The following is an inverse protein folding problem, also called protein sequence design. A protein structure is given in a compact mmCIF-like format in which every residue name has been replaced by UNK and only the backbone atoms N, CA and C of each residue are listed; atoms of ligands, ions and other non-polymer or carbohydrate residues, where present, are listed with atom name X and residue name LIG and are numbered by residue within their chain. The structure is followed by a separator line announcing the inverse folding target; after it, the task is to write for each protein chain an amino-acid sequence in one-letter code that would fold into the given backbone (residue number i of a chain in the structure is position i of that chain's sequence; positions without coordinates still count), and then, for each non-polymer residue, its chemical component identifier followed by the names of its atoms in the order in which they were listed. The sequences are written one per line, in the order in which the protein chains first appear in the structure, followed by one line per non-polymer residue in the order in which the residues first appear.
data_IF_964236191646
#
_entry.id   IF_964236191646
#
_cell.length_a   1.000
_cell.length_b   1.000
_cell.length_c   1.000
_cell.angle_alpha   90.00
_cell.angle_beta   90.00
_cell.angle_gamma   90.00
#
_symmetry.space_group_name_H-M   'P 1'
#
loop_
_entity.id
_entity.type
_entity.pdbx_description
1 polymer ?
#
# COMPACT_ATOMS: atom_id res chain seq x y z
N UNK A 1 -44.15 -57.77 38.23
CA UNK A 1 -43.23 -56.05 39.05
C UNK A 1 -42.68 -55.90 38.31
N UNK A 2 -43.09 -54.30 37.60
CA UNK A 2 -41.99 -53.89 36.04
C UNK A 2 -40.70 -53.20 36.35
N UNK A 3 -40.02 -53.38 35.79
CA UNK A 3 -38.60 -53.06 35.95
C UNK A 3 -38.56 -52.25 34.60
N UNK A 4 -38.13 -50.90 34.99
CA UNK A 4 -38.48 -49.55 34.48
C UNK A 4 -36.50 -50.00 33.66
N UNK A 5 -36.32 -49.10 32.39
CA UNK A 5 -35.29 -48.62 31.60
C UNK A 5 -34.65 -47.81 32.22
N UNK A 6 -33.28 -47.82 32.07
CA UNK A 6 -32.47 -46.68 31.95
C UNK A 6 -31.40 -46.45 31.10
N UNK A 7 -31.67 -46.52 29.87
CA UNK A 7 -30.99 -46.46 28.59
C UNK A 7 -29.80 -45.38 29.28
N UNK A 8 -28.69 -45.50 29.54
CA UNK A 8 -27.56 -44.04 29.12
C UNK A 8 -27.74 -43.32 28.40
N UNK A 9 -27.62 -42.64 27.53
CA UNK A 9 -27.58 -41.75 26.50
C UNK A 9 -25.66 -41.15 26.67
N UNK A 10 -25.42 -41.97 26.07
CA UNK A 10 -23.61 -41.40 25.97
C UNK A 10 -23.42 -40.24 25.03
N UNK A 11 -23.48 -39.19 25.05
CA UNK A 11 -23.33 -37.88 24.50
C UNK A 11 -21.69 -37.62 24.64
N UNK A 12 -21.23 -38.17 22.92
CA UNK A 12 -19.77 -38.08 22.84
C UNK A 12 -19.77 -36.58 22.32
N UNK A 13 -19.23 -35.62 23.63
CA UNK A 13 -19.05 -34.22 22.71
C UNK A 13 -17.84 -34.26 22.18
N UNK A 14 -17.52 -34.17 21.14
CA UNK A 14 -16.69 -34.09 20.67
C UNK A 14 -16.02 -32.30 20.36
N UNK A 15 -15.16 -32.25 21.20
CA UNK A 15 -14.75 -31.10 21.34
C UNK A 15 -13.84 -30.76 19.83
N UNK A 16 -14.28 -30.43 19.02
CA UNK A 16 -13.60 -29.77 17.86
C UNK A 16 -12.98 -28.34 18.93
N UNK A 17 -11.70 -28.95 19.18
CA UNK A 17 -10.53 -27.68 19.49
C UNK A 17 -10.62 -26.80 18.18
N UNK A 18 -10.80 -25.33 17.96
CA UNK A 18 -10.31 -24.97 17.06
C UNK A 18 -8.46 -25.16 17.11
N UNK A 19 -8.58 -25.42 15.61
CA UNK A 19 -7.31 -25.82 15.42
C UNK A 19 -6.57 -24.44 15.48
N UNK A 20 -5.86 -24.07 15.96
CA UNK A 20 -5.16 -22.53 15.76
C UNK A 20 -4.54 -22.41 14.00
N UNK A 21 -5.62 -21.89 13.07
CA UNK A 21 -5.53 -21.23 12.54
C UNK A 21 -4.27 -20.78 11.61
N UNK A 22 -3.30 -22.33 11.03
CA UNK A 22 -1.84 -21.61 10.64
C UNK A 22 -1.61 -20.49 10.52
N UNK A 23 -0.27 -19.80 10.86
CA UNK A 23 -0.85 -17.94 10.62
C UNK A 23 -0.47 -18.56 9.11
N UNK A 24 -1.14 -17.78 8.02
CA UNK A 24 -0.96 -17.75 6.36
C UNK A 24 0.46 -17.43 6.13
N UNK A 25 1.16 -18.21 5.06
CA UNK A 25 2.84 -17.99 4.76
C UNK A 25 2.59 -17.31 3.25
N UNK A 26 3.70 -16.72 3.29
CA UNK A 26 4.04 -16.25 1.77
C UNK A 26 5.46 -17.18 0.92
N UNK A 27 4.71 -17.75 -0.31
CA UNK A 27 5.76 -18.50 -0.70
C UNK A 27 5.89 -17.26 -2.11
N UNK A 28 7.70 -16.97 -2.10
CA UNK A 28 7.67 -16.21 -3.44
C UNK A 28 7.73 -17.23 -4.96
N UNK A 29 6.67 -16.97 -5.84
CA UNK A 29 6.94 -17.69 -7.19
C UNK A 29 8.12 -17.22 -8.16
N UNK A 30 8.41 -15.83 -8.14
CA UNK A 30 9.42 -15.46 -8.99
C UNK A 30 9.22 -13.85 -8.63
N UNK A 31 10.93 -13.45 -9.18
CA UNK A 31 10.88 -12.27 -8.61
C UNK A 31 11.60 -12.02 -10.44
N UNK A 32 10.77 -10.50 -10.95
CA UNK A 32 11.17 -10.27 -12.22
C UNK A 32 11.92 -8.88 -12.30
N UNK A 33 13.09 -8.52 -12.78
CA UNK A 33 13.83 -7.31 -12.71
C UNK A 33 13.79 -6.80 -13.84
N UNK A 34 13.49 -5.47 -13.91
CA UNK A 34 14.58 -4.72 -15.21
C UNK A 34 14.71 -3.75 -14.71
N UNK A 35 15.79 -3.93 -15.24
CA UNK A 35 17.43 -2.64 -15.98
C UNK A 35 16.34 -1.13 -15.77
N UNK A 36 17.41 -0.23 -14.80
CA UNK A 36 17.38 1.01 -15.36
C UNK A 36 17.33 1.82 -16.43
N UNK A 37 16.36 2.55 -16.75
CA UNK A 37 16.27 3.13 -18.36
C UNK A 37 15.29 2.08 -19.97
N UNK A 38 14.97 1.51 -18.88
CA UNK A 38 13.60 0.61 -19.80
C UNK A 38 12.41 1.49 -20.56
N UNK A 39 12.35 1.07 -21.83
CA UNK A 39 10.94 2.22 -22.55
C UNK A 39 10.25 1.42 -23.34
N UNK A 40 9.11 2.17 -22.62
CA UNK A 40 8.13 0.91 -23.60
C UNK A 40 7.07 2.50 -24.08
N UNK A 41 6.81 1.90 -25.40
CA UNK A 41 5.66 2.89 -26.56
C UNK A 41 6.41 4.64 -25.85
N UNK A 42 7.89 4.91 -26.51
CA UNK A 42 8.83 5.36 -25.90
C UNK A 42 8.80 6.39 -25.03
N UNK A 43 8.03 5.76 -23.18
CA UNK A 43 8.11 6.31 -22.26
C UNK A 43 9.22 5.35 -21.52
N UNK A 44 9.92 5.78 -20.14
CA UNK A 44 10.61 5.21 -19.35
C UNK A 44 9.64 4.25 -18.40
N UNK A 45 9.73 3.14 -17.78
CA UNK A 45 9.23 2.12 -17.15
C UNK A 45 10.01 2.46 -15.81
N UNK A 46 9.74 3.11 -15.17
CA UNK A 46 10.58 3.57 -14.18
C UNK A 46 8.86 4.21 -13.07
N UNK A 47 9.61 4.74 -11.77
CA UNK A 47 8.33 5.25 -10.81
C UNK A 47 8.06 4.45 -10.42
N UNK A 48 7.36 3.03 -10.41
CA UNK A 48 6.46 2.53 -10.13
C UNK A 48 6.19 2.42 -8.97
N UNK A 49 4.82 3.11 -8.36
CA UNK A 49 4.30 3.20 -7.22
C UNK A 49 3.13 2.40 -7.13
N UNK A 50 2.08 2.62 -6.87
CA UNK A 50 0.45 1.33 -6.72
C UNK A 50 0.36 0.95 -8.21
N UNK A 51 -0.49 -0.21 -7.73
CA UNK A 51 -0.59 -1.21 -8.73
C UNK A 51 -2.11 -1.90 -8.32
N UNK A 52 -3.14 -1.73 -9.41
CA UNK A 52 -4.21 -2.49 -9.36
C UNK A 52 -4.54 -3.46 -10.28
N UNK A 53 -5.27 -4.72 -9.51
CA UNK A 53 -5.66 -5.91 -10.50
C UNK A 53 -7.11 -5.67 -11.21
N UNK A 54 -6.62 -5.91 -12.33
CA UNK A 54 -8.48 -5.76 -12.85
C UNK A 54 -9.04 -7.00 -13.44
N UNK A 55 -9.41 -8.22 -12.34
CA UNK A 55 -10.05 -9.46 -12.87
C UNK A 55 -10.97 -9.60 -14.11
N UNK A 56 -11.66 -8.65 -14.36
CA UNK A 56 -12.31 -8.78 -15.48
C UNK A 56 -11.65 -8.67 -16.84
N UNK A 57 -10.25 -8.01 -16.89
CA UNK A 57 -9.38 -8.12 -18.26
C UNK A 57 -7.72 -8.78 -18.45
N UNK A 58 -8.05 -9.16 -16.75
CA UNK A 58 -6.93 -10.02 -16.61
C UNK A 58 -5.35 -9.08 -16.72
N UNK A 59 -5.21 -7.59 -16.17
CA UNK A 59 -4.38 -6.90 -16.56
C UNK A 59 -4.12 -5.95 -14.95
N UNK A 60 -2.90 -5.28 -15.01
CA UNK A 60 -2.93 -4.45 -14.14
C UNK A 60 -2.64 -3.22 -14.50
N UNK A 61 -3.29 -2.12 -13.91
CA UNK A 61 -2.68 -0.75 -13.95
C UNK A 61 -1.96 -0.42 -12.88
N UNK A 62 -0.51 0.05 -13.50
CA UNK A 62 0.39 0.02 -12.52
C UNK A 62 0.93 1.60 -12.83
N UNK A 63 0.90 2.84 -11.27
CA UNK A 63 0.67 4.07 -11.59
C UNK A 63 2.30 4.45 -11.56
N UNK A 64 2.80 5.74 -12.39
CA UNK A 64 3.80 5.81 -12.22
C UNK A 64 4.04 7.38 -11.56
N UNK A 65 4.80 7.28 -9.88
CA UNK A 65 5.00 9.00 -9.14
C UNK A 65 5.76 9.91 -10.28
N UNK A 66 6.11 9.97 -10.80
CA UNK A 66 6.90 10.61 -11.95
C UNK A 66 5.47 11.78 -11.62
N UNK A 67 6.63 13.16 -11.40
CA UNK A 67 5.84 14.59 -11.28
C UNK A 67 5.38 15.09 -12.31
N UNK A 68 4.97 14.25 -13.14
CA UNK A 68 5.77 14.87 -14.75
C UNK A 68 6.97 15.55 -15.10
N UNK A 69 7.85 14.78 -14.34
CA UNK A 69 9.47 15.75 -14.64
C UNK A 69 10.45 15.42 -15.70
N UNK A 70 10.17 13.78 -15.91
CA UNK A 70 10.31 12.89 -16.39
C UNK A 70 10.28 12.45 -18.18
N UNK A 71 8.97 11.83 -17.68
CA UNK A 71 7.59 11.84 -18.90
C UNK A 71 6.29 12.60 -18.53
N UNK A 72 5.27 12.92 -19.53
CA UNK A 72 4.31 13.02 -19.22
C UNK A 72 3.94 11.65 -17.90
N UNK A 73 2.64 12.13 -16.82
CA UNK A 73 2.01 11.69 -16.05
C UNK A 73 1.03 10.50 -16.53
N UNK A 74 1.27 9.26 -15.92
CA UNK A 74 0.95 8.08 -16.38
C UNK A 74 0.87 7.17 -15.98
N UNK A 75 -0.05 5.82 -16.59
CA UNK A 75 0.26 4.81 -15.87
C UNK A 75 0.57 3.34 -17.10
N UNK A 76 1.11 2.15 -16.26
CA UNK A 76 1.25 1.38 -17.41
C UNK A 76 0.13 -0.11 -17.48
N UNK A 77 0.17 -0.77 -18.25
CA UNK A 77 -1.47 -1.59 -18.24
C UNK A 77 -0.03 -2.80 -18.41
N UNK A 78 -0.27 -3.71 -17.91
CA UNK A 78 0.82 -4.65 -17.33
C UNK A 78 0.20 -6.40 -17.75
N UNK A 79 0.53 -7.27 -18.54
CA UNK A 79 0.36 -8.41 -18.20
C UNK A 79 1.03 -9.36 -17.44
N UNK A 80 0.61 -10.12 -16.35
CA UNK A 80 1.55 -10.56 -15.88
C UNK A 80 1.39 -12.32 -15.50
N UNK A 81 1.76 -13.14 -16.20
CA UNK A 81 1.26 -14.65 -16.37
C UNK A 81 1.91 -15.30 -15.27
N UNK A 82 1.48 -15.86 -14.56
CA UNK A 82 1.47 -16.68 -13.23
C UNK A 82 1.48 -18.58 -13.96
N UNK A 83 2.69 -18.94 -14.19
CA UNK A 83 2.36 -20.30 -15.07
C UNK A 83 3.81 -21.11 -14.02
N UNK A 84 4.51 -21.68 -14.53
CA UNK A 84 5.84 -22.37 -14.23
C UNK A 84 6.56 -21.68 -14.02
N UNK A 85 6.35 -20.50 -14.49
CA UNK A 85 7.55 -19.20 -14.13
C UNK A 85 6.94 -18.12 -14.34
N UNK A 86 7.12 -16.97 -13.58
CA UNK A 86 6.44 -15.88 -13.43
C UNK A 86 6.78 -14.91 -14.87
N UNK A 87 6.35 -14.04 -15.73
CA UNK A 87 5.99 -13.14 -16.62
C UNK A 87 5.52 -11.82 -16.81
N UNK A 88 6.56 -11.11 -16.73
CA UNK A 88 6.20 -9.74 -16.16
C UNK A 88 5.92 -8.78 -17.68
N UNK A 89 5.14 -8.36 -18.12
CA UNK A 89 4.84 -8.10 -20.31
C UNK A 89 4.35 -6.61 -20.03
N UNK A 90 4.90 -5.50 -19.65
CA UNK A 90 4.27 -4.42 -20.01
C UNK A 90 4.03 -4.17 -21.77
N UNK A 91 2.48 -3.84 -21.68
CA UNK A 91 1.86 -3.79 -22.61
C UNK A 91 1.86 -2.57 -23.42
N UNK A 92 1.55 -1.36 -22.50
CA UNK A 92 0.87 0.02 -23.02
C UNK A 92 0.82 1.05 -21.75
N UNK A 93 1.68 1.99 -22.40
CA UNK A 93 1.47 3.58 -21.70
C UNK A 93 0.42 4.00 -21.81
N UNK A 94 -0.72 4.38 -20.78
CA UNK A 94 -1.75 5.27 -21.22
C UNK A 94 -1.11 6.76 -20.09
N UNK A 95 -1.25 7.96 -20.59
CA UNK A 95 -1.43 9.41 -20.31
C UNK A 95 -2.76 9.79 -19.37
N UNK A 96 -2.43 10.64 -18.20
CA UNK A 96 -3.53 10.70 -17.45
C UNK A 96 -3.29 12.62 -18.05
N UNK A 97 -4.53 13.17 -18.08
CA UNK A 97 -4.64 14.56 -18.35
C UNK A 97 -5.36 15.44 -17.43
N UNK A 98 -4.95 16.62 -17.29
CA UNK A 98 -5.84 17.49 -16.36
C UNK A 98 -7.18 17.82 -16.34
N UNK A 99 -7.81 18.53 -15.85
CA UNK A 99 -9.13 18.96 -16.17
C UNK A 99 -9.51 19.80 -17.32
N UNK A 100 -8.22 19.98 -18.03
CA UNK A 100 -8.71 20.82 -19.14
C UNK A 100 -8.17 20.05 -20.22
N UNK A 101 -8.40 18.68 -20.10
CA UNK A 101 -7.54 17.56 -20.96
C UNK A 101 -6.40 18.01 -21.95
N UNK A 102 -5.32 18.39 -20.81
CA UNK A 102 -3.83 18.68 -21.03
C UNK A 102 -3.26 17.87 -20.36
N UNK A 103 -1.14 17.70 -20.85
CA UNK A 103 -0.59 17.00 -20.23
C UNK A 103 -0.64 17.64 -18.53
N UNK A 104 -0.52 17.02 -16.73
CA UNK A 104 -0.11 17.51 -16.12
C UNK A 104 1.29 18.73 -16.44
N UNK A 105 1.20 19.48 -16.06
CA UNK A 105 2.22 20.60 -16.02
C UNK A 105 3.30 19.49 -14.54
N UNK A 106 4.62 20.19 -15.44
CA UNK A 106 6.05 19.47 -14.18
C UNK A 106 6.13 20.43 -12.64
N UNK A 107 5.65 18.91 -12.40
CA UNK A 107 5.93 18.91 -10.74
C UNK A 107 4.62 19.73 -9.81
N UNK A 108 3.36 19.41 -10.60
CA UNK A 108 2.12 19.51 -10.31
C UNK A 108 1.52 18.31 -9.86
N UNK A 109 1.71 16.99 -10.06
CA UNK A 109 1.23 16.18 -9.11
C UNK A 109 2.75 14.77 -8.89
N UNK A 110 1.91 14.11 -8.25
CA UNK A 110 2.50 12.37 -7.62
C UNK A 110 1.89 11.64 -7.13
N UNK A 111 1.38 10.60 -8.12
CA UNK A 111 0.63 9.96 -8.17
C UNK A 111 1.22 8.38 -7.56
N UNK A 112 0.82 8.26 -6.26
CA UNK A 112 0.96 7.22 -5.46
C UNK A 112 0.53 5.53 -5.65
N UNK A 113 -1.02 5.50 -4.71
CA UNK A 113 -2.01 4.80 -5.07
C UNK A 113 -2.39 4.46 -6.18
N UNK A 114 -3.12 3.22 -6.76
CA UNK A 114 -4.37 3.38 -7.72
C UNK A 114 -4.92 2.45 -7.07
N UNK A 115 -6.55 2.33 -7.30
CA UNK A 115 -7.58 1.87 -7.83
C UNK A 115 -8.32 1.67 -8.68
N UNK A 116 -9.35 0.51 -9.09
CA UNK A 116 -10.32 0.11 -9.41
C UNK A 116 -11.76 0.58 -9.06
N UNK A 117 -12.64 1.75 -9.45
CA UNK A 117 -13.97 1.90 -8.73
C UNK A 117 -15.17 1.04 -9.21
N UNK A 118 -16.12 0.95 -8.53
CA UNK A 118 -16.97 -0.19 -9.29
C UNK A 118 -17.96 0.23 -10.30
N UNK A 119 -17.57 1.32 -10.86
CA UNK A 119 -18.23 2.38 -11.86
C UNK A 119 -16.97 1.82 -13.19
N UNK A 120 -15.66 0.96 -13.34
CA UNK A 120 -14.90 1.03 -13.97
C UNK A 120 -13.77 2.15 -13.85
N UNK A 121 -14.24 3.32 -13.23
CA UNK A 121 -13.10 4.38 -13.65
C UNK A 121 -12.01 4.06 -12.52
N UNK A 122 -10.93 4.83 -12.46
CA UNK A 122 -9.67 4.54 -11.68
C UNK A 122 -9.69 6.04 -10.74
N UNK A 123 -9.62 5.45 -9.90
CA UNK A 123 -8.89 6.50 -8.55
C UNK A 123 -7.31 6.57 -7.93
N UNK A 124 -7.09 7.53 -8.02
CA UNK A 124 -5.42 7.69 -8.09
C UNK A 124 -5.28 8.27 -6.97
N UNK A 125 -4.59 8.31 -5.88
CA UNK A 125 -4.01 9.41 -4.80
C UNK A 125 -2.70 10.10 -5.19
N UNK A 126 -2.58 11.04 -5.03
CA UNK A 126 -1.78 11.93 -5.00
C UNK A 126 -1.06 12.49 -3.51
N UNK A 127 0.01 12.55 -3.04
CA UNK A 127 0.70 12.88 -2.19
C UNK A 127 1.08 13.96 -2.05
N UNK A 128 1.03 14.97 -2.90
CA UNK A 128 1.06 16.58 -2.65
C UNK A 128 2.42 16.94 -2.70
N UNK A 129 2.48 18.06 -2.49
CA UNK A 129 3.87 18.65 -2.23
C UNK A 129 3.73 20.08 -1.72
N UNK A 130 4.59 19.73 -0.30
CA UNK A 130 4.05 21.01 0.77
C UNK A 130 5.02 21.95 0.47
N UNK A 131 6.48 21.90 0.03
CA UNK A 131 7.31 23.03 -0.35
C UNK A 131 6.46 23.63 -1.86
N UNK A 132 5.74 23.32 -2.48
CA UNK A 132 5.23 23.74 -3.50
C UNK A 132 3.98 24.79 -2.92
N UNK A 133 3.46 24.13 -1.69
CA UNK A 133 1.63 24.34 -1.47
C UNK A 133 1.21 23.77 -2.25
N UNK A 134 1.28 22.29 -3.00
CA UNK A 134 0.23 21.52 -3.29
C UNK A 134 -0.21 20.34 -2.09
N UNK A 135 -1.75 20.29 -2.09
CA UNK A 135 -2.38 19.60 -0.99
C UNK A 135 -2.36 18.26 -1.59
N UNK A 136 -2.28 17.08 -0.94
CA UNK A 136 -2.42 15.69 -1.15
C UNK A 136 -3.83 15.53 -1.60
N UNK A 137 -4.56 14.97 -2.82
CA UNK A 137 -5.97 14.43 -3.26
C UNK A 137 -6.07 13.40 -3.76
N UNK A 138 -7.31 12.91 -4.32
CA UNK A 138 -7.45 11.90 -5.10
C UNK A 138 -8.32 12.14 -5.97
N UNK A 139 -7.69 11.64 -7.34
CA UNK A 139 -8.29 11.62 -8.64
C UNK A 139 -8.85 10.64 -9.04
N UNK A 140 -10.01 10.90 -9.80
CA UNK A 140 -10.91 10.22 -10.61
C UNK A 140 -10.47 10.42 -11.86
N UNK A 141 -10.26 9.04 -12.49
CA UNK A 141 -10.29 9.41 -14.01
C UNK A 141 -11.16 8.05 -14.64
N UNK A 142 -11.49 8.34 -15.81
CA UNK A 142 -11.80 7.25 -16.86
C UNK A 142 -10.69 5.98 -16.97
N UNK A 143 -11.17 4.92 -17.76
CA UNK A 143 -10.02 3.49 -17.80
C UNK A 143 -9.25 4.10 -19.01
N UNK A 144 -9.79 5.45 -19.85
CA UNK A 144 -8.76 6.10 -20.82
C UNK A 144 -7.64 7.14 -20.21
N UNK A 145 -7.61 7.69 -19.49
CA UNK A 145 -6.97 8.49 -18.65
C UNK A 145 -7.94 9.77 -18.18
N UNK A 146 -9.16 10.16 -18.63
CA UNK A 146 -9.21 11.05 -19.09
C UNK A 146 -9.95 12.10 -17.43
N UNK A 147 -9.36 12.91 -16.92
CA UNK A 147 -9.85 13.57 -15.66
C UNK A 147 -11.43 14.28 -15.53
N UNK A 148 -12.08 13.31 -14.44
CA UNK A 148 -13.61 13.36 -14.14
C UNK A 148 -13.70 13.79 -12.94
N UNK A 149 -13.08 13.87 -11.71
CA UNK A 149 -13.18 15.10 -10.31
C UNK A 149 -11.57 14.47 -9.65
N UNK A 150 -12.02 15.43 -8.90
CA UNK A 150 -10.92 15.47 -7.21
C UNK A 150 -12.17 15.50 -6.23
N UNK A 151 -11.54 14.00 -5.20
CA UNK A 151 -12.28 13.91 -4.25
C UNK A 151 -11.20 14.61 -2.81
N UNK A 152 -11.59 15.30 -2.52
CA UNK A 152 -10.76 15.95 -1.26
C UNK A 152 -10.72 15.23 0.15
N UNK A 153 -9.58 15.67 0.14
CA UNK A 153 -9.29 15.22 1.82
C UNK A 153 -9.93 16.16 2.40
N UNK A 154 -9.70 15.52 4.13
CA UNK A 154 -10.17 16.20 4.84
C UNK A 154 -8.81 17.30 5.52
N UNK A 155 -9.88 18.58 5.57
CA UNK A 155 -9.00 19.94 6.21
C UNK A 155 -7.17 19.49 7.04
N UNK A 156 -7.26 18.49 7.64
CA UNK A 156 -6.34 18.11 8.80
C UNK A 156 -4.91 17.93 7.55
N UNK A 157 -5.42 17.10 6.52
CA UNK A 157 -4.02 17.03 5.65
C UNK A 157 -3.66 18.18 4.83
N UNK A 158 -4.53 19.58 4.47
CA UNK A 158 -4.40 20.76 4.35
C UNK A 158 -2.89 21.55 4.27
N UNK A 159 -1.91 21.63 3.27
CA UNK A 159 -0.66 22.09 3.22
C UNK A 159 -1.10 23.38 4.27
N UNK A 160 -0.84 23.59 5.30
CA UNK A 160 -1.43 24.81 5.96
C UNK A 160 -0.36 25.78 5.79
N UNK A 161 -1.41 26.97 6.00
CA UNK A 161 -0.47 28.50 6.31
C UNK A 161 0.25 28.97 7.42
N UNK A 162 0.29 27.37 8.56
CA UNK A 162 0.80 27.54 10.18
C UNK A 162 2.04 26.52 9.39
N UNK A 163 3.09 26.80 9.87
CA UNK A 163 4.53 25.71 9.59
C UNK A 163 4.01 24.73 10.23
N UNK A 164 3.25 24.42 11.07
CA UNK A 164 3.12 22.89 12.20
C UNK A 164 2.01 22.61 11.38
N UNK A 165 1.45 22.33 10.58
CA UNK A 165 0.26 21.90 9.71
C UNK A 165 0.14 21.14 8.43
N UNK A 166 -0.51 19.95 8.64
CA UNK A 166 -0.44 19.31 7.54
C UNK A 166 0.73 18.24 7.06
N UNK A 167 0.63 17.66 5.95
CA UNK A 167 1.09 16.64 5.48
C UNK A 167 2.80 17.68 5.18
N UNK A 168 3.94 16.16 5.48
CA UNK A 168 4.93 16.73 4.75
C UNK A 168 5.38 16.41 3.83
N UNK A 169 6.20 17.42 2.99
CA UNK A 169 7.07 17.04 1.53
C UNK A 169 7.59 15.96 1.87
N UNK A 170 7.25 14.80 0.30
CA UNK A 170 7.44 13.29 0.34
C UNK A 170 7.53 12.35 1.40
N UNK A 171 6.27 12.54 2.35
CA UNK A 171 5.91 11.86 3.28
C UNK A 171 4.38 11.95 3.19
N UNK A 172 3.73 12.47 2.18
CA UNK A 172 2.28 12.66 2.49
C UNK A 172 1.14 11.30 2.07
N UNK A 173 0.14 11.52 1.06
CA UNK A 173 -0.60 10.10 0.80
C UNK A 173 0.05 8.87 -0.24
N UNK A 174 0.26 8.10 0.17
CA UNK A 174 1.06 7.08 -0.41
C UNK A 174 0.01 5.75 -1.57
N UNK A 175 -0.81 5.50 -0.06
CA UNK A 175 -1.38 4.28 -0.24
C UNK A 175 -2.76 4.73 -0.25
N UNK A 176 -3.64 3.45 -1.44
CA UNK A 176 -5.16 3.22 -1.58
C UNK A 176 -5.50 2.21 -1.95
N UNK A 177 -6.47 1.68 -1.34
CA UNK A 177 -7.09 0.44 -1.18
C UNK A 177 -8.72 0.60 -1.45
N UNK A 178 -9.68 -0.33 -1.93
CA UNK A 178 -10.82 -0.82 -1.60
C UNK A 178 -11.21 -1.97 -1.49
N UNK A 179 -12.76 -1.73 -0.54
CA UNK A 179 -13.01 -3.46 0.18
C UNK A 179 -13.37 -4.01 -0.83
N UNK A 180 -13.49 -5.49 -0.52
CA UNK A 180 -13.68 -6.41 -1.63
C UNK A 180 -15.17 -6.27 -1.99
N UNK A 181 -15.96 -6.12 -0.76
CA UNK A 181 -17.46 -5.47 -1.34
C UNK A 181 -17.62 -4.33 -1.92
N UNK A 182 -17.10 -3.69 -2.08
CA UNK A 182 -16.55 -2.10 -3.01
C UNK A 182 -17.63 -1.00 -2.27
N UNK A 183 -17.48 -1.04 -1.05
CA UNK A 183 -18.33 0.17 0.13
C UNK A 183 -17.25 0.83 0.71
N UNK A 184 -16.02 0.60 0.62
CA UNK A 184 -15.46 1.29 1.33
C UNK A 184 -13.67 1.41 1.17
N UNK A 185 -13.35 3.01 1.20
CA UNK A 185 -12.18 2.95 -0.05
C UNK A 185 -11.25 3.82 1.38
N UNK A 186 -10.01 3.64 1.71
CA UNK A 186 -9.02 3.77 2.46
C UNK A 186 -7.70 4.33 1.93
N UNK A 187 -7.40 5.21 2.36
CA UNK A 187 -6.06 5.93 2.25
C UNK A 187 -5.11 6.49 3.72
N UNK A 188 -3.72 6.86 3.35
CA UNK A 188 -3.16 7.00 4.66
C UNK A 188 -1.81 7.67 3.83
N UNK A 189 -1.05 8.50 5.12
CA UNK A 189 -0.33 9.46 5.05
C UNK A 189 0.98 8.18 4.99
N UNK A 190 1.83 8.49 4.61
CA UNK A 190 3.04 7.66 4.72
C UNK A 190 3.53 7.72 6.51
N UNK A 191 4.12 9.02 7.00
CA UNK A 191 4.40 9.02 7.98
C UNK A 191 3.35 10.18 8.61
N UNK A 192 3.70 10.47 9.91
CA UNK A 192 3.25 11.74 10.13
C UNK A 192 2.74 13.23 9.85
N UNK A 193 1.33 13.49 9.93
CA UNK A 193 1.28 14.80 9.87
C UNK A 193 1.87 15.44 10.83
N UNK A 194 2.33 17.10 10.77
CA UNK A 194 2.65 18.04 11.33
C UNK A 194 2.49 18.14 12.52
N UNK A 195 1.37 18.46 12.68
CA UNK A 195 0.49 18.31 14.33
C UNK A 195 0.66 16.91 15.14
N UNK A 196 0.46 15.92 14.43
CA UNK A 196 0.24 14.17 14.82
C UNK A 196 1.17 13.91 15.46
N UNK A 197 3.06 13.91 15.01
CA UNK A 197 4.09 13.75 15.54
C UNK A 197 5.10 13.80 15.18
N UNK A 198 6.57 12.56 15.20
CA UNK A 198 7.75 13.34 14.33
C UNK A 198 7.55 11.92 13.52
N UNK A 199 8.79 12.44 12.51
CA UNK A 199 8.70 10.90 11.66
C UNK A 199 9.62 9.86 12.45
N UNK A 200 9.09 8.70 11.63
CA UNK A 200 9.93 7.34 12.19
C UNK A 200 11.33 7.55 12.72
N UNK A 201 11.58 6.95 13.48
CA UNK A 201 12.99 7.10 14.05
C UNK A 201 13.58 5.62 14.37
N UNK A 202 14.92 5.61 15.18
CA UNK A 202 15.47 4.20 15.69
C UNK A 202 14.56 4.06 17.16
N UNK A 203 14.05 5.25 17.57
CA UNK A 203 13.47 4.90 19.06
C UNK A 203 11.75 5.30 19.09
N UNK A 204 11.23 5.87 18.12
CA UNK A 204 10.09 6.05 17.89
C UNK A 204 9.49 5.66 16.35
N UNK A 205 8.63 5.26 16.64
CA UNK A 205 7.50 4.94 15.70
C UNK A 205 6.87 6.38 14.98
N UNK A 206 5.93 6.46 14.28
CA UNK A 206 5.13 7.65 13.58
C UNK A 206 4.01 7.89 13.41
N UNK A 207 2.78 8.47 13.82
CA UNK A 207 1.70 7.90 13.99
C UNK A 207 1.05 8.55 12.64
N UNK A 208 0.28 7.47 12.48
CA UNK A 208 -0.20 7.91 10.66
C UNK A 208 -2.16 7.87 10.56
N UNK A 209 -2.73 8.44 9.94
CA UNK A 209 -4.07 8.72 9.80
C UNK A 209 -4.71 7.68 8.57
N UNK A 210 -5.34 6.57 8.74
CA UNK A 210 -6.00 5.65 8.03
C UNK A 210 -7.22 6.82 8.11
N UNK A 211 -7.80 7.10 5.99
CA UNK A 211 -9.01 7.94 6.24
C UNK A 211 -9.66 6.52 5.50
N UNK A 212 -10.89 6.76 6.34
CA UNK A 212 -11.89 5.76 5.22
C UNK A 212 -13.22 6.56 5.26
N UNK A 213 -13.19 6.61 3.30
CA UNK A 213 -14.31 7.05 2.73
C UNK A 213 -15.48 5.95 2.25
N UNK A 214 -16.48 6.62 1.84
CA UNK A 214 -17.65 5.52 0.78
C UNK A 214 -17.16 5.68 -0.43
N UNK A 215 -17.62 4.98 -1.37
CA UNK A 215 -17.78 5.25 -2.99
C UNK A 215 -18.19 6.19 -3.62
N UNK A 216 -18.61 7.22 -2.51
CA UNK A 216 -18.80 8.84 -3.16
C UNK A 216 -18.12 10.19 -3.14
N UNK A 217 -16.55 9.41 -2.13
CA UNK A 217 -15.74 10.58 -1.65
C UNK A 217 -15.93 11.11 -0.42
N UNK A 218 -17.27 10.64 0.37
CA UNK A 218 -17.24 11.51 1.53
C UNK A 218 -16.32 10.93 2.02
N UNK A 219 -15.55 11.54 3.09
CA UNK A 219 -14.74 10.80 4.33
C UNK A 219 -15.66 10.53 5.60
N UNK A 220 -15.37 9.03 6.29
CA UNK A 220 -16.36 8.65 7.18
C UNK A 220 -15.57 8.91 8.68
N UNK A 221 -14.34 8.39 8.44
CA UNK A 221 -13.80 8.05 9.85
C UNK A 221 -12.12 8.40 9.39
N UNK A 222 -11.28 8.67 10.53
CA UNK A 222 -9.91 7.93 10.56
C UNK A 222 -9.09 7.78 11.74
N UNK A 223 -8.36 6.20 11.27
CA UNK A 223 -8.34 5.72 12.13
C UNK A 223 -6.78 5.98 12.45
N UNK A 224 -6.19 5.98 13.82
CA UNK A 224 -4.97 5.84 13.97
C UNK A 224 -4.26 4.63 13.95
N UNK A 225 -3.30 5.08 13.21
CA UNK A 225 -1.96 3.64 12.65
C UNK A 225 -0.88 4.29 12.89
N UNK A 226 0.05 2.96 14.17
CA UNK A 226 1.35 3.53 13.78
C UNK A 226 2.21 2.81 13.61
N UNK A 227 2.92 3.38 12.36
CA UNK A 227 4.25 3.10 12.14
C UNK A 227 5.45 2.35 12.56
N UNK A 228 6.17 1.50 12.37
CA UNK A 228 6.99 1.29 13.62
C UNK A 228 8.03 2.36 13.41
N UNK A 229 9.27 1.70 14.44
CA UNK A 229 10.51 2.97 14.50
C UNK A 229 11.08 1.82 13.18
N UNK A 230 12.15 2.91 13.02
CA UNK A 230 13.27 3.05 11.75
C UNK A 230 13.74 1.52 12.34
N UNK A 231 14.12 0.06 11.48
CA UNK A 231 15.06 -0.98 11.57
C UNK A 231 16.26 -0.48 11.84
N UNK A 232 16.62 -1.71 12.75
CA UNK A 232 18.06 -1.22 13.05
C UNK A 232 18.75 -2.51 13.02
N UNK A 233 19.18 -3.01 12.36
CA UNK A 233 19.19 -5.02 12.54
C UNK A 233 20.63 -4.88 12.78
N UNK A 234 21.43 -3.52 12.47
CA UNK A 234 23.09 -3.29 12.88
C UNK A 234 23.05 -3.25 14.88
N UNK A 235 22.00 -2.86 15.54
CA UNK A 235 22.24 -2.55 16.67
C UNK A 235 22.77 -0.97 16.95
N UNK A 236 23.35 -0.15 15.86
CA UNK A 236 23.72 1.41 16.31
C UNK A 236 22.86 2.04 16.49
N UNK A 237 23.78 3.14 17.50
CA UNK A 237 22.95 3.75 18.26
C UNK A 237 22.49 4.98 17.57
N UNK A 238 23.18 5.17 16.44
CA UNK A 238 22.09 6.10 15.47
C UNK A 238 22.32 5.58 13.98
N UNK A 239 21.60 5.48 13.00
CA UNK A 239 21.25 5.30 11.81
C UNK A 239 20.73 6.09 11.02
N UNK A 240 20.84 6.46 10.03
CA UNK A 240 19.72 7.51 8.95
C UNK A 240 19.49 6.31 8.39
N UNK A 241 17.73 7.02 8.04
CA UNK A 241 17.13 6.24 7.41
C UNK A 241 15.79 6.75 7.42
N UNK A 242 14.84 5.65 7.40
CA UNK A 242 13.04 6.42 6.93
C UNK A 242 12.31 5.11 7.43
N UNK A 243 11.19 5.23 7.67
CA UNK A 243 10.18 3.84 7.77
C UNK A 243 8.86 4.35 7.52
N UNK A 244 8.13 3.85 6.39
CA UNK A 244 6.80 5.13 6.19
C UNK A 244 5.84 3.73 5.72
N UNK A 245 4.08 4.12 6.23
CA UNK A 245 3.42 3.52 5.49
C UNK A 245 3.30 3.56 3.81
N UNK A 246 3.46 2.87 3.23
CA UNK A 246 3.82 3.27 2.00
C UNK A 246 2.45 1.99 0.57
N UNK A 247 1.50 1.32 1.53
CA UNK A 247 0.22 0.58 0.54
C UNK A 247 -0.17 -0.05 1.61
N UNK A 248 -2.04 0.13 1.32
CA UNK A 248 -2.45 -0.71 1.69
C UNK A 248 -3.47 -1.78 0.73
N UNK A 249 -3.63 -2.67 1.63
CA UNK A 249 -4.79 -3.58 1.26
C UNK A 249 -6.24 -4.04 1.80
N UNK A 250 -7.11 -3.48 1.71
CA UNK A 250 -8.27 -3.84 2.55
C UNK A 250 -8.87 -5.18 1.78
N UNK A 251 -8.66 -6.08 3.68
CA UNK A 251 -9.11 -7.65 3.44
C UNK A 251 -10.97 -7.28 3.85
N UNK A 252 -11.21 -6.20 4.31
CA UNK A 252 -12.80 -6.39 4.83
C UNK A 252 -12.62 -4.67 5.10
N UNK A 253 -13.82 -4.11 5.83
CA UNK A 253 -13.77 -3.07 6.77
C UNK A 253 -13.43 -2.67 7.34
N UNK A 254 -12.92 -3.55 8.04
CA UNK A 254 -12.11 -3.95 9.25
C UNK A 254 -10.73 -4.43 9.70
N UNK A 255 -10.55 -4.59 8.44
CA UNK A 255 -8.97 -5.67 8.29
C UNK A 255 -8.26 -5.35 7.22
N UNK A 256 -7.15 -4.70 7.51
CA UNK A 256 -5.95 -4.27 6.15
C UNK A 256 -5.09 -5.37 6.26
N UNK A 257 -4.42 -5.22 5.11
CA UNK A 257 -2.98 -5.89 4.97
C UNK A 257 -2.41 -3.94 4.78
N UNK A 258 -0.88 -4.24 5.50
CA UNK A 258 -0.27 -2.72 5.77
C UNK A 258 0.95 -3.03 5.37
N UNK A 259 1.59 -2.65 4.01
CA UNK A 259 3.73 -2.34 3.58
C UNK A 259 3.85 -1.63 4.86
N UNK A 260 5.15 -1.80 5.17
CA UNK A 260 6.12 -0.52 5.39
C UNK A 260 7.05 -0.58 4.85
N UNK A 261 7.94 0.12 4.58
CA UNK A 261 9.01 -0.18 3.58
C UNK A 261 9.86 1.38 4.48
N UNK A 262 11.60 0.78 4.78
CA UNK A 262 12.60 1.60 4.85
C UNK A 262 13.45 1.69 4.21
N UNK A 263 14.06 2.77 3.84
CA UNK A 263 15.55 2.45 3.49
C UNK A 263 16.66 2.91 4.54
N UNK A 264 17.56 2.64 4.37
CA UNK A 264 19.05 2.20 5.22
C UNK A 264 20.12 2.64 4.77
N UNK A 265 20.67 4.37 4.25
CA UNK A 265 20.84 4.66 3.50
C UNK A 265 22.59 4.02 3.63
N UNK A 266 23.04 3.68 5.28
CA UNK A 266 24.16 3.84 6.07
C UNK A 266 24.36 2.14 5.09
N UNK A 267 23.44 1.41 4.73
CA UNK A 267 23.40 -0.34 4.67
C UNK A 267 23.31 -0.81 3.07
N UNK A 268 22.32 0.35 2.67
CA UNK A 268 22.21 0.54 1.09
C UNK A 268 21.69 -0.82 0.47
N UNK A 269 20.31 -0.59 1.48
CA UNK A 269 19.22 -1.35 1.49
C UNK A 269 18.09 -0.99 1.80
N UNK A 270 17.28 -1.67 1.59
CA UNK A 270 15.14 -1.81 2.05
C UNK A 270 15.35 -2.82 3.06
N UNK A 271 14.51 -2.82 4.20
CA UNK A 271 13.87 -3.54 5.01
C UNK A 271 11.94 -3.09 4.56
N UNK A 272 11.45 -4.49 4.63
CA UNK A 272 9.87 -4.46 4.15
C UNK A 272 8.95 -5.35 4.75
N UNK A 273 8.16 -5.05 5.31
CA UNK A 273 7.32 -6.06 6.12
C UNK A 273 5.84 -5.62 6.34
N UNK A 274 5.26 -6.68 5.88
CA UNK A 274 3.82 -6.74 5.76
C UNK A 274 2.94 -7.57 6.90
N UNK A 275 2.29 -6.03 7.19
CA UNK A 275 1.59 -6.47 8.53
C UNK A 275 0.08 -6.56 8.40
N UNK A 276 -0.75 -7.32 9.33
CA UNK A 276 -2.02 -7.47 9.47
C UNK A 276 -3.03 -6.38 10.18
N UNK A 277 -3.40 -5.49 9.86
CA UNK A 277 -3.98 -4.43 10.40
C UNK A 277 -5.52 -4.85 10.93
N UNK A 278 -6.08 -4.35 12.20
CA UNK A 278 -7.27 -4.62 13.04
C UNK A 278 -7.80 -3.11 13.40
N UNK A 279 -8.66 -2.57 12.65
CA UNK A 279 -9.55 -1.51 13.22
C UNK A 279 -10.79 -1.64 13.78
N UNK A 280 -11.31 -2.52 13.86
CA UNK A 280 -12.33 -3.38 14.60
C UNK A 280 -12.40 -2.93 16.09
N UNK A 281 -11.71 -2.05 16.96
CA UNK A 281 -11.47 -1.48 18.31
C UNK A 281 -10.91 -0.49 18.36
N UNK A 282 -10.81 0.17 17.10
CA UNK A 282 -9.91 1.52 16.68
C UNK A 282 -11.01 2.36 17.23
N UNK A 283 -10.77 3.67 17.56
CA UNK A 283 -11.33 4.63 17.99
C UNK A 283 -11.23 5.49 16.81
N UNK A 284 -12.78 6.72 15.72
CA UNK A 284 -12.57 7.45 15.09
C UNK A 284 -11.92 8.35 16.01
N UNK A 285 -10.88 9.05 14.96
CA UNK A 285 -9.87 10.23 15.64
C UNK A 285 -10.12 11.17 14.16
N UNK A 286 -11.12 11.06 13.54
CA UNK A 286 -11.45 12.56 12.80
C UNK A 286 -11.75 13.84 13.62
N UNK A 287 -11.79 14.24 14.57
CA UNK A 287 -12.08 15.12 15.65
C UNK A 287 -10.79 15.54 15.96
N UNK A 288 -9.91 14.77 16.38
CA UNK A 288 -8.62 15.13 16.82
C UNK A 288 -7.52 15.97 15.88
N UNK A 289 -7.22 17.16 16.56
CA UNK A 289 -6.56 17.95 16.30
C UNK A 289 -4.88 17.52 16.01
N UNK A 290 -4.99 16.01 16.82
CA UNK A 290 -3.21 15.63 17.29
C UNK A 290 -3.76 14.40 17.77
N UNK A 291 -2.96 13.57 17.02
CA UNK A 291 -2.85 11.83 16.94
C UNK A 291 -1.99 11.78 18.57
N UNK A 292 -0.65 12.16 18.55
CA UNK A 292 0.01 11.58 19.92
C UNK A 292 -0.24 12.74 21.08
N UNK A 293 -0.77 13.97 21.20
CA UNK A 293 -1.46 14.29 22.25
C UNK A 293 -2.65 13.66 22.95
N UNK A 294 -3.28 13.33 22.27
CA UNK A 294 -4.36 12.03 22.76
C UNK A 294 -3.91 10.84 22.88
N UNK A 295 -2.91 10.03 22.38
CA UNK A 295 -2.68 8.97 22.25
C UNK A 295 -2.96 7.98 23.58
N UNK A 296 -2.93 8.57 24.89
CA UNK A 296 -3.22 8.52 25.96
C UNK A 296 -4.32 7.58 26.20
N UNK A 297 -5.30 8.25 25.38
CA UNK A 297 -7.08 8.65 25.59
C UNK A 297 -7.69 7.71 24.09
N UNK A 298 -6.85 7.25 23.14
CA UNK A 298 -7.82 6.85 22.30
C UNK A 298 -7.26 5.35 22.26
N UNK A 299 -7.70 4.63 21.91
CA UNK A 299 -7.45 3.08 20.99
C UNK A 299 -7.15 3.18 19.59
N UNK A 300 -5.67 2.63 19.44
CA UNK A 300 -5.43 2.33 18.42
C UNK A 300 -5.62 2.00 17.54
N UNK A 301 -5.31 1.52 15.82
CA UNK A 301 -5.35 0.42 15.28
C UNK A 301 -4.35 -0.60 15.75
N UNK A 302 -4.36 -2.04 15.94
CA UNK A 302 -3.90 -3.01 16.55
C UNK A 302 -2.99 -3.44 14.91
N UNK A 303 -1.59 -3.92 15.11
CA UNK A 303 -1.44 -4.57 14.24
C UNK A 303 0.14 -5.77 14.45
N UNK A 304 0.12 -6.77 13.71
CA UNK A 304 0.78 -7.88 13.56
C UNK A 304 1.54 -8.46 12.17
N UNK A 305 2.56 -8.14 12.76
CA UNK A 305 3.35 -8.98 11.30
C UNK A 305 3.24 -10.22 10.84
N UNK A 306 3.01 -10.02 9.46
CA UNK A 306 2.47 -11.08 8.64
C UNK A 306 3.73 -11.64 7.80
N UNK A 307 4.87 -10.66 7.22
CA UNK A 307 5.90 -11.37 6.62
C UNK A 307 6.63 -10.05 6.69
N UNK A 308 8.48 -10.60 7.11
CA UNK A 308 9.15 -9.98 6.87
C UNK A 308 9.94 -10.50 5.37
N UNK A 309 10.34 -9.32 4.61
CA UNK A 309 10.88 -9.85 3.08
C UNK A 309 12.05 -10.07 3.60
N UNK A 310 12.77 -10.09 4.33
CA UNK A 310 14.19 -10.47 4.20
C UNK A 310 14.69 -11.74 4.75
N UNK A 311 13.16 -12.69 4.63
CA UNK A 311 13.07 -14.24 4.69
C UNK A 311 13.50 -14.58 3.26
N UNK A 312 13.12 -14.05 2.09
CA UNK A 312 12.66 -14.11 0.78
C UNK A 312 14.33 -14.09 -0.19
N UNK A 313 14.82 -12.92 0.95
CA UNK A 313 16.26 -12.70 -0.09
C UNK A 313 17.28 -13.53 -0.41
N UNK A 314 17.30 -14.81 0.25
CA UNK A 314 17.98 -15.51 -0.09
C UNK A 314 17.44 -16.43 -1.28
N UNK A 315 16.23 -16.40 -1.59
CA UNK A 315 15.51 -17.24 -2.37
C UNK A 315 15.76 -15.99 -3.94
N UNK A 316 15.83 -14.86 -3.76
CA UNK A 316 16.15 -14.18 -5.14
C UNK A 316 17.15 -13.97 -5.92
N UNK A 317 16.72 -13.94 -6.97
CA UNK A 317 17.75 -14.52 -8.66
C UNK A 317 19.00 -13.87 -7.84
N UNK A 318 20.29 -14.56 -8.48
CA UNK A 318 21.44 -14.18 -7.83
C UNK A 318 22.04 -12.96 -8.28
N UNK A 319 21.81 -12.28 -9.41
CA UNK A 319 22.23 -11.43 -9.93
C UNK A 319 21.14 -9.98 -8.80
N UNK A 320 20.22 -10.39 -8.27
CA UNK A 320 19.70 -9.31 -7.34
C UNK A 320 19.03 -9.65 -5.82
N UNK A 321 20.18 -10.24 -5.10
CA UNK A 321 19.86 -10.74 -3.52
C UNK A 321 19.64 -9.89 -2.76
N UNK A 322 18.48 -8.64 -3.07
CA UNK A 322 18.42 -7.25 -2.10
C UNK A 322 17.04 -7.32 -2.73
N UNK A 323 16.48 -6.47 -1.54
CA UNK A 323 15.20 -5.94 -2.20
C UNK A 323 15.31 -4.58 -2.23
N UNK A 324 14.49 -4.07 -3.79
CA UNK A 324 14.38 -2.77 -4.03
C UNK A 324 13.26 -1.56 -3.49
N UNK A 325 12.74 -0.60 -3.51
CA UNK A 325 12.04 0.24 -3.19
C UNK A 325 10.56 -0.03 -3.28
N UNK A 326 9.98 -1.79 -2.65
CA UNK A 326 8.83 -1.42 -2.94
C UNK A 326 7.65 -1.12 -2.35
N UNK A 327 6.88 -0.19 -2.91
CA UNK A 327 5.86 0.47 -2.38
C UNK A 327 4.40 -0.02 -2.82
N UNK A 328 3.89 -0.81 -4.49
CA UNK A 328 3.03 -0.88 -4.56
C UNK A 328 2.52 -2.65 -4.16
N UNK A 329 1.75 -2.88 -4.20
CA UNK A 329 1.12 -4.16 -3.76
C UNK A 329 -0.45 -4.46 -4.07
N UNK A 330 -0.82 -5.60 -5.15
CA UNK A 330 -2.15 -5.63 -5.11
C UNK A 330 -2.00 -7.18 -4.99
N UNK A 331 -3.61 -7.68 -4.81
CA UNK A 331 -4.16 -9.29 -4.94
C UNK A 331 -3.64 -9.29 -6.89
N UNK A 332 -3.18 -10.81 -7.16
CA UNK A 332 -3.28 -11.21 -8.38
C UNK A 332 -4.01 -12.13 -8.65
N UNK A 333 -4.12 -12.67 -9.76
CA UNK A 333 -5.32 -13.91 -9.68
C UNK A 333 -5.19 -15.18 -8.92
N UNK A 334 -6.40 -16.15 -8.78
CA UNK A 334 -6.52 -17.22 -8.08
C UNK A 334 -5.48 -18.14 -9.07
N UNK A 335 -4.87 -18.96 -8.16
CA UNK A 335 -3.79 -19.81 -8.69
C UNK A 335 -4.70 -20.91 -9.23
N UNK A 336 -3.95 -22.18 -9.96
CA UNK A 336 -5.31 -23.03 -10.52
C UNK A 336 -5.30 -24.06 -9.28
N UNK A 337 -5.01 -24.14 -8.13
CA UNK A 337 -5.39 -24.95 -6.94
C UNK A 337 -5.85 -24.01 -6.08
N UNK A 338 -6.37 -22.80 -6.08
CA UNK A 338 -7.84 -21.58 -5.60
C UNK A 338 -6.90 -20.86 -4.66
N UNK A 339 -5.37 -20.71 -4.23
CA UNK A 339 -4.75 -19.95 -3.43
C UNK A 339 -4.50 -18.39 -4.16
N UNK A 340 -4.53 -17.55 -3.05
CA UNK A 340 -4.45 -16.45 -3.65
C UNK A 340 -2.98 -15.87 -4.20
N UNK A 341 -2.84 -14.75 -5.03
CA UNK A 341 -1.40 -14.26 -5.29
C UNK A 341 -1.33 -12.84 -4.82
N UNK A 342 0.14 -12.11 -4.59
CA UNK A 342 0.07 -11.28 -3.82
C UNK A 342 1.19 -10.73 -5.06
N UNK A 343 0.90 -9.53 -5.91
CA UNK A 343 1.99 -9.03 -6.56
C UNK A 343 2.50 -7.75 -6.13
N UNK A 344 3.82 -7.18 -5.86
CA UNK A 344 4.63 -6.17 -5.74
C UNK A 344 4.95 -5.81 -6.64
N UNK A 345 4.93 -4.15 -6.45
CA UNK A 345 6.23 -3.69 -7.67
C UNK A 345 6.96 -2.47 -6.46
N UNK A 346 8.43 -2.46 -7.49
CA UNK A 346 8.76 -1.68 -6.62
C UNK A 346 9.29 0.21 -7.63
N UNK A 347 8.98 0.86 -7.22
CA UNK A 347 9.32 2.06 -7.53
C UNK A 347 11.47 2.28 -7.67
N UNK A 348 11.97 2.89 -9.02
CA UNK A 348 13.28 2.74 -9.53
C UNK A 348 13.63 4.43 -8.81
N UNK A 349 13.01 5.15 -8.49
CA UNK A 349 13.13 6.06 -8.48
C UNK A 349 14.05 6.85 -9.77
N UNK A 350 13.66 6.42 -11.01
CA UNK A 350 14.60 7.48 -11.63
C UNK A 350 15.51 6.93 -12.09
N UNK A 351 16.29 6.21 -10.89
CA UNK A 351 17.76 6.16 -10.52
C UNK A 351 18.64 5.24 -10.98
N UNK A 352 19.75 4.80 -12.20
CA UNK A 352 20.31 4.16 -12.78
C UNK A 352 21.05 2.94 -11.10
N UNK A 353 20.95 3.33 -10.53
CA UNK A 353 21.25 2.50 -8.81
C UNK A 353 20.57 1.38 -8.61
N UNK A 354 19.04 1.63 -8.75
CA UNK A 354 17.44 0.65 -8.57
C UNK A 354 17.35 0.34 -9.67
N UNK A 355 16.29 -0.42 -9.53
CA UNK A 355 15.61 -1.26 -10.92
C UNK A 355 14.29 -1.34 -10.03
N UNK A 356 13.57 -1.42 -11.56
CA UNK A 356 12.05 -2.29 -11.16
C UNK A 356 11.77 -3.27 -10.85
N UNK A 357 11.30 -3.84 -10.02
CA UNK A 357 11.69 -4.89 -9.59
C UNK A 357 10.40 -5.38 -9.23
N UNK A 358 9.33 -6.72 -9.57
CA UNK A 358 8.20 -7.63 -9.39
C UNK A 358 8.33 -8.56 -8.72
N UNK A 359 7.44 -8.36 -7.07
CA UNK A 359 7.45 -9.75 -6.46
C UNK A 359 6.22 -10.43 -6.88
N UNK A 360 6.08 -11.65 -6.51
CA UNK A 360 5.19 -12.38 -6.99
C UNK A 360 5.47 -13.39 -5.72
N UNK A 361 4.44 -13.81 -5.14
CA UNK A 361 3.85 -14.43 -3.81
C UNK A 361 2.68 -15.33 -3.75
N UNK A 362 2.58 -16.41 -3.63
CA UNK A 362 1.59 -17.22 -3.14
C UNK A 362 1.19 -17.23 -1.84
N UNK A 363 -0.43 -17.02 -1.87
CA UNK A 363 -0.32 -16.97 -0.19
C UNK A 363 -1.09 -18.61 0.56
N UNK A 364 -0.19 -19.12 1.34
CA UNK A 364 -0.53 -20.65 1.75
C UNK A 364 -1.30 -20.69 2.78
N UNK A 365 -2.28 -21.27 3.19
CA UNK A 365 -3.40 -21.16 4.09
C UNK A 365 -2.25 -22.12 5.44
#
# INVERSE_FOLDING_TARGET
MKVLLTLSLTTLVICLTPNPAAAATLQLLGDINFQAGIIIDETRFNGLSGIAYDEDQDLYYIISDDRAEYDQARLYLTEIDIGETVQVSPRKVLFLKDQNNQPFASHTVDFEGIILLPNNNLLISSEGAESRGINSSLFEFTRDGTFIREWLLPSIFDVGTYEHHGIRNNLGLESLTITPDKEFIFTANEQALKQDGPVAAIINGSPVRIVKFNRHGQALAHYFYMVDSLPNPTGRKSLKGDNGLVELIALNEWQLLALERSYLPELQRNVIRLYRVDLSTARDVSSLDSLLRSASEVNFAKKELVFDFDSIVPLLSDNHRSLDNLEGVSFGPLLGDGSHTLVLVSDGNFNKKQRTQFLVLKIVP
#
